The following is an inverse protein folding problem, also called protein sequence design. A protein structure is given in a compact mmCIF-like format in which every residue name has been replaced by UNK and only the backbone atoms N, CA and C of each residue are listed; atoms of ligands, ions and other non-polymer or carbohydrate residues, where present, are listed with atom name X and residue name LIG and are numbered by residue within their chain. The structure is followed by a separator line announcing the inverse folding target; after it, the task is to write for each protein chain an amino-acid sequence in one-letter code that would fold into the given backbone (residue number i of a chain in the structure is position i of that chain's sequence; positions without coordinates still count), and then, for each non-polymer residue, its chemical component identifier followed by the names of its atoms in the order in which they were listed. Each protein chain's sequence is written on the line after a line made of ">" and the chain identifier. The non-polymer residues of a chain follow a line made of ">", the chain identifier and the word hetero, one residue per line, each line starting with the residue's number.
data_IF_493609630076
#
_entry.id   IF_493609630076
#
_cell.length_a   1.000
_cell.length_b   1.000
_cell.length_c   1.000
_cell.angle_alpha   90.00
_cell.angle_beta   90.00
_cell.angle_gamma   90.00
#
_symmetry.space_group_name_H-M   'P 1'
#
loop_
_entity.id
_entity.type
_entity.pdbx_description
1 polymer ?
#
# COMPACT_ATOMS: atom_id res chain seq x y z
N UNK A 1 13.70 -10.93 -23.36
CA UNK A 1 13.92 -9.59 -23.96
C UNK A 1 14.78 -8.97 -23.41
N UNK A 2 15.06 -7.21 -24.10
CA UNK A 2 16.39 -6.79 -24.28
C UNK A 2 15.51 -5.12 -24.40
N UNK A 3 16.37 -3.86 -23.46
CA UNK A 3 15.47 -2.96 -23.45
C UNK A 3 17.15 -2.43 -23.15
N UNK A 4 17.35 -0.92 -24.33
CA UNK A 4 18.76 -0.25 -24.48
C UNK A 4 18.40 0.67 -23.49
N UNK A 5 19.44 1.48 -22.81
CA UNK A 5 19.06 2.88 -22.12
C UNK A 5 19.61 3.22 -20.56
N UNK A 6 19.49 4.30 -19.60
CA UNK A 6 20.54 4.48 -19.05
C UNK A 6 20.00 3.36 -17.51
N UNK A 7 20.36 2.25 -17.25
CA UNK A 7 20.01 1.45 -16.28
C UNK A 7 20.50 1.44 -15.17
N UNK A 8 19.29 2.02 -14.26
CA UNK A 8 19.85 2.23 -13.01
C UNK A 8 20.44 1.05 -12.24
N UNK A 9 21.97 0.62 -11.64
CA UNK A 9 22.22 -0.20 -11.19
C UNK A 9 22.76 -0.08 -9.32
N UNK A 10 23.14 -0.79 -8.52
CA UNK A 10 23.10 -0.65 -7.30
C UNK A 10 24.86 0.39 -7.40
N UNK A 11 25.26 0.62 -8.31
CA UNK A 11 26.66 1.97 -8.43
C UNK A 11 26.14 3.01 -9.22
N UNK A 12 24.80 3.28 -9.69
CA UNK A 12 24.36 4.10 -9.67
C UNK A 12 24.15 3.89 -11.41
N UNK A 13 23.89 5.17 -12.40
CA UNK A 13 23.50 4.58 -14.01
C UNK A 13 24.46 3.90 -14.82
N UNK A 14 24.11 3.37 -15.59
CA UNK A 14 24.86 2.95 -16.33
C UNK A 14 24.57 2.48 -17.73
N UNK A 15 25.12 2.99 -19.00
CA UNK A 15 24.47 2.97 -20.58
C UNK A 15 24.91 1.34 -20.65
N UNK A 16 23.87 0.79 -21.63
CA UNK A 16 23.91 -0.29 -21.63
C UNK A 16 22.58 -1.15 -22.32
N UNK A 17 22.51 -2.88 -22.38
CA UNK A 17 21.31 -3.38 -22.44
C UNK A 17 21.05 -3.86 -21.28
N UNK A 18 19.81 -4.17 -20.87
CA UNK A 18 18.56 -5.26 -19.90
C UNK A 18 18.57 -6.06 -20.63
N UNK A 19 18.50 -7.25 -20.26
CA UNK A 19 18.24 -8.14 -20.54
C UNK A 19 17.65 -9.46 -19.39
N UNK A 20 15.99 -9.74 -20.04
CA UNK A 20 15.21 -9.81 -19.00
C UNK A 20 14.43 -10.54 -19.83
N UNK A 21 13.89 -11.84 -18.59
CA UNK A 21 12.30 -12.66 -19.15
C UNK A 21 11.41 -12.05 -18.22
N UNK A 22 11.27 -13.52 -17.04
CA UNK A 22 10.73 -12.88 -15.60
C UNK A 22 11.23 -12.04 -14.37
N UNK A 23 13.08 -12.36 -14.91
CA UNK A 23 13.75 -12.29 -14.08
C UNK A 23 14.81 -11.09 -15.13
N UNK A 24 15.64 -10.32 -14.65
CA UNK A 24 16.87 -9.88 -14.80
C UNK A 24 17.45 -10.91 -15.14
N UNK A 25 18.09 -11.34 -16.42
CA UNK A 25 19.07 -12.10 -16.52
C UNK A 25 20.65 -11.21 -16.71
N UNK A 26 20.60 -10.43 -17.36
CA UNK A 26 21.89 -9.51 -17.50
C UNK A 26 21.66 -7.86 -17.70
N UNK A 27 23.17 -7.47 -16.96
CA UNK A 27 23.38 -6.25 -17.84
C UNK A 27 24.44 -5.78 -18.69
N UNK A 28 24.63 -5.37 -19.89
CA UNK A 28 25.70 -5.76 -20.62
C UNK A 28 25.94 -4.07 -20.77
N UNK A 29 26.82 -3.60 -20.60
CA UNK A 29 27.43 -1.71 -20.34
C UNK A 29 28.07 -1.76 -21.95
N UNK A 30 27.27 -0.89 -22.49
CA UNK A 30 26.87 -0.67 -24.04
C UNK A 30 27.11 0.75 -24.35
N UNK A 31 28.00 1.76 -25.30
CA UNK A 31 27.57 2.61 -25.85
C UNK A 31 26.07 3.10 -26.55
N UNK A 32 25.42 2.75 -25.59
CA UNK A 32 23.99 3.26 -26.11
C UNK A 32 23.14 4.88 -25.77
N UNK A 33 22.79 4.94 -26.36
CA UNK A 33 21.86 6.32 -25.82
C UNK A 33 19.77 5.47 -25.94
N UNK A 34 19.19 5.83 -24.80
CA UNK A 34 18.31 5.78 -24.49
C UNK A 34 17.46 6.51 -23.28
N UNK A 35 16.46 6.06 -22.94
CA UNK A 35 15.42 6.52 -21.72
C UNK A 35 16.54 6.16 -20.39
N UNK A 36 15.87 6.23 -19.35
CA UNK A 36 15.76 6.00 -18.19
C UNK A 36 15.11 4.87 -17.65
N UNK A 37 16.23 3.38 -17.26
CA UNK A 37 15.39 1.83 -17.10
C UNK A 37 15.72 2.07 -15.88
N UNK A 38 14.51 1.70 -14.62
CA UNK A 38 14.23 2.22 -13.39
C UNK A 38 13.80 1.27 -12.74
N UNK A 39 13.69 0.41 -11.96
CA UNK A 39 12.67 -0.53 -11.25
C UNK A 39 11.25 0.52 -10.88
N UNK A 40 10.30 -0.14 -10.92
CA UNK A 40 8.72 0.30 -10.57
C UNK A 40 8.92 0.51 -9.40
N UNK A 41 8.01 1.84 -9.11
CA UNK A 41 7.74 2.48 -7.86
C UNK A 41 7.02 1.65 -6.84
N UNK A 42 7.26 1.65 -5.84
CA UNK A 42 6.29 0.42 -4.80
C UNK A 42 5.38 2.17 -4.10
N UNK A 43 4.28 1.92 -4.02
CA UNK A 43 3.41 2.72 -3.05
C UNK A 43 2.77 2.36 -2.17
N UNK A 44 3.14 2.88 -1.10
CA UNK A 44 2.53 1.69 0.73
C UNK A 44 1.36 2.70 1.01
N UNK A 45 1.33 3.69 0.34
CA UNK A 45 -0.04 4.48 0.81
C UNK A 45 -0.75 5.44 -0.20
N UNK A 46 -2.13 4.65 -0.66
CA UNK A 46 -2.74 5.86 -1.82
C UNK A 46 -4.24 5.27 -1.71
N UNK A 47 -4.58 6.34 -1.19
CA UNK A 47 -6.12 6.24 -1.06
C UNK A 47 -7.17 6.32 -2.05
N UNK A 48 -6.61 7.10 -3.21
CA UNK A 48 -7.38 6.92 -4.71
C UNK A 48 -6.47 7.39 -5.73
N UNK A 49 -7.14 7.58 -6.80
CA UNK A 49 -6.85 7.96 -8.23
C UNK A 49 -6.89 7.99 -9.24
N UNK A 50 -7.36 9.03 -10.10
CA UNK A 50 -8.48 9.66 -11.21
C UNK A 50 -9.56 9.58 -10.67
N UNK A 51 -10.22 10.05 -9.44
CA UNK A 51 -11.41 10.15 -9.12
C UNK A 51 -12.05 9.24 -8.45
N UNK A 52 -11.50 8.27 -7.92
CA UNK A 52 -11.84 6.60 -7.56
C UNK A 52 -10.86 6.78 -6.00
N UNK A 53 -11.93 5.88 -5.28
CA UNK A 53 -11.17 5.86 -3.86
C UNK A 53 -10.93 4.40 -3.42
N UNK A 54 -10.31 4.29 -2.26
CA UNK A 54 -10.30 2.98 -2.34
C UNK A 54 -11.20 2.51 -1.18
N UNK A 55 -11.51 3.11 -0.69
CA UNK A 55 -13.30 2.90 -0.10
C UNK A 55 -14.40 2.58 -0.55
N UNK A 56 -14.61 2.65 -2.18
CA UNK A 56 -15.65 2.63 -2.79
C UNK A 56 -15.76 1.44 -3.73
N UNK A 57 -15.51 0.01 -3.42
CA UNK A 57 -15.26 -1.33 -3.46
C UNK A 57 -14.05 -1.07 -4.36
N UNK A 58 -14.37 -2.59 -5.59
CA UNK A 58 -13.66 -3.13 -6.53
C UNK A 58 -13.42 -2.55 -7.52
N UNK A 59 -14.16 -1.96 -7.93
CA UNK A 59 -14.18 -0.95 -9.53
C UNK A 59 -12.86 -0.01 -9.37
N UNK A 60 -13.71 0.84 -8.07
CA UNK A 60 -13.02 2.04 -7.70
C UNK A 60 -11.06 1.63 -7.41
N UNK A 61 -10.85 0.59 -6.61
CA UNK A 61 -9.69 0.35 -6.52
C UNK A 61 -9.00 -0.20 -7.74
N UNK A 62 -9.55 -1.22 -8.75
CA UNK A 62 -9.02 -1.35 -10.00
C UNK A 62 -8.33 -0.21 -10.53
N UNK A 63 -9.41 0.56 -11.22
CA UNK A 63 -9.70 2.38 -11.76
C UNK A 63 -8.31 3.08 -11.10
N UNK A 64 -8.68 2.89 -9.95
CA UNK A 64 -7.03 3.58 -8.99
C UNK A 64 -5.50 2.93 -9.52
N UNK A 65 -5.74 1.72 -9.35
CA UNK A 65 -4.51 0.89 -9.75
C UNK A 65 -4.09 0.90 -11.29
N UNK A 66 -4.87 0.79 -11.91
CA UNK A 66 -4.74 0.96 -13.16
C UNK A 66 -3.76 2.68 -13.32
N UNK A 67 -4.55 3.16 -12.96
CA UNK A 67 -4.06 4.60 -12.92
C UNK A 67 -2.72 5.19 -12.57
N UNK A 68 -2.24 4.03 -11.32
CA UNK A 68 -1.09 5.04 -10.52
C UNK A 68 0.00 3.57 -11.55
N UNK A 69 -0.18 2.45 -12.21
CA UNK A 69 0.53 1.79 -12.73
C UNK A 69 0.89 2.49 -14.19
N UNK A 70 0.31 3.30 -15.10
CA UNK A 70 0.51 4.32 -16.27
C UNK A 70 1.50 5.11 -15.75
N UNK A 71 1.59 5.63 -14.31
CA UNK A 71 2.79 6.38 -14.06
C UNK A 71 3.83 5.58 -12.97
N UNK A 72 4.09 4.56 -13.33
CA UNK A 72 5.09 3.95 -13.01
C UNK A 72 5.16 3.26 -11.95
N UNK A 73 4.14 3.28 -10.83
CA UNK A 73 4.07 2.35 -9.77
C UNK A 73 3.61 1.25 -10.37
N UNK A 74 4.53 0.05 -9.74
CA UNK A 74 4.46 -1.81 -10.36
C UNK A 74 3.38 -2.17 -9.06
N UNK A 75 3.45 -1.58 -8.01
CA UNK A 75 2.75 -2.37 -6.71
C UNK A 75 2.44 -1.09 -5.83
N UNK A 76 1.13 -1.57 -5.32
CA UNK A 76 0.72 -0.08 -4.46
C UNK A 76 -0.31 -1.18 -3.16
N UNK A 77 -0.33 -0.20 -1.92
CA UNK A 77 -1.06 -0.86 -1.25
C UNK A 77 -2.39 -0.01 -1.36
N UNK A 78 -3.45 -0.38 -1.62
CA UNK A 78 -4.96 0.30 -1.06
C UNK A 78 -4.94 0.47 0.15
N UNK A 79 -5.17 2.02 0.49
CA UNK A 79 -5.38 2.62 1.74
C UNK A 79 -6.89 2.60 2.17
N UNK A 80 -6.78 2.25 3.01
CA UNK A 80 -8.16 2.70 3.77
C UNK A 80 -8.68 4.12 4.62
N UNK A 81 -9.43 4.77 5.08
CA UNK A 81 -9.55 5.65 5.67
C UNK A 81 -10.02 5.57 7.14
N UNK A 82 -10.05 6.13 8.27
CA UNK A 82 -11.15 6.00 9.40
C UNK A 82 -12.25 5.95 8.67
N UNK A 83 -13.33 4.94 9.20
CA UNK A 83 -14.71 4.99 9.22
C UNK A 83 -15.60 4.53 10.08
N UNK A 84 -16.61 3.69 9.32
CA UNK A 84 -17.68 2.68 10.72
C UNK A 84 -17.06 0.81 10.20
N UNK A 85 -17.10 0.39 11.05
CA UNK A 85 -16.98 -1.16 10.66
C UNK A 85 -17.58 -1.92 9.69
N UNK A 86 -18.39 -1.66 9.21
CA UNK A 86 -19.11 -2.04 7.84
C UNK A 86 -18.61 -2.12 6.55
N UNK A 87 -17.88 -0.25 6.64
CA UNK A 87 -17.75 0.63 5.81
C UNK A 87 -16.31 -0.09 6.05
N UNK A 88 -15.60 -0.27 6.55
CA UNK A 88 -14.09 -1.22 6.26
C UNK A 88 -14.31 -2.08 5.64
N UNK A 89 -15.05 -3.83 6.22
CA UNK A 89 -15.58 -4.58 6.05
C UNK A 89 -15.54 -4.30 4.15
N UNK A 90 -16.67 -3.68 3.95
CA UNK A 90 -16.78 -3.39 2.60
C UNK A 90 -15.69 -2.72 1.66
N UNK A 91 -15.22 -1.87 2.12
CA UNK A 91 -13.65 -1.59 1.36
C UNK A 91 -12.57 -2.92 1.50
N UNK A 92 -12.52 -3.55 2.46
CA UNK A 92 -11.35 -4.13 2.45
C UNK A 92 -12.14 -5.35 1.34
N UNK A 93 -13.36 -6.18 1.37
CA UNK A 93 -13.66 -7.02 1.00
C UNK A 93 -13.69 -6.69 -0.86
N UNK A 94 -13.60 -5.75 -0.86
CA UNK A 94 -13.45 -4.94 -2.28
C UNK A 94 -12.18 -4.96 -2.89
N UNK A 95 -10.97 -4.25 -2.17
CA UNK A 95 -9.70 -4.51 -2.61
C UNK A 95 -9.26 -6.39 -2.42
N UNK A 96 -9.35 -6.92 -1.69
CA UNK A 96 -9.20 -8.33 -2.06
C UNK A 96 -9.62 -8.91 -3.01
N UNK A 97 -11.03 -8.77 -3.44
CA UNK A 97 -11.64 -8.81 -5.15
C UNK A 97 -10.75 -8.43 -6.06
N UNK A 98 -10.74 -6.97 -6.10
CA UNK A 98 -9.64 -6.40 -6.76
C UNK A 98 -7.89 -6.56 -6.70
N UNK A 99 -7.57 -7.61 -5.99
CA UNK A 99 -6.01 -8.51 -5.97
C UNK A 99 -6.14 -9.58 -6.89
N UNK A 100 -7.49 -10.07 -7.33
CA UNK A 100 -7.47 -11.43 -7.87
C UNK A 100 -7.19 -10.79 -9.52
N UNK A 101 -7.44 -9.38 -9.83
CA UNK A 101 -7.78 -9.15 -11.45
C UNK A 101 -6.39 -8.19 -11.46
N UNK A 102 -5.51 -7.72 -10.87
CA UNK A 102 -4.70 -6.86 -10.87
C UNK A 102 -3.54 -7.29 -9.54
N UNK A 103 -2.06 -7.61 -10.31
CA UNK A 103 -0.85 -8.11 -9.69
C UNK A 103 -0.24 -6.78 -8.94
N UNK A 104 -0.74 -5.90 -9.35
CA UNK A 104 0.08 -4.52 -8.92
C UNK A 104 -0.83 -4.43 -7.53
N UNK A 105 -1.59 -4.63 -6.88
CA UNK A 105 -2.09 -4.58 -5.94
C UNK A 105 -1.75 -5.52 -4.97
N UNK A 106 -0.60 -5.17 -3.69
CA UNK A 106 0.33 -6.33 -2.83
C UNK A 106 -0.58 -6.51 -1.94
N UNK A 107 -1.92 -5.70 -1.41
CA UNK A 107 -2.25 -5.56 -0.30
C UNK A 107 -3.51 -4.62 0.20
N UNK A 108 -3.85 -4.54 1.48
CA UNK A 108 -4.49 -3.11 2.00
C UNK A 108 -3.51 -2.76 2.85
N UNK A 109 -3.42 -0.81 2.97
CA UNK A 109 -2.92 -0.82 4.17
C UNK A 109 -3.92 0.30 4.92
N UNK A 110 -4.62 -0.54 6.09
CA UNK A 110 -5.32 -0.30 7.05
C UNK A 110 -4.85 1.25 8.02
N UNK A 111 -5.06 2.42 7.48
CA UNK A 111 -4.89 3.66 7.96
C UNK A 111 -6.26 3.73 8.76
N UNK A 112 -5.91 3.56 10.29
CA UNK A 112 -6.93 3.43 11.37
C UNK A 112 -7.80 2.10 11.62
N UNK A 113 -8.76 2.35 11.82
CA UNK A 113 -9.98 3.49 12.75
C UNK A 113 -9.59 3.75 14.13
N UNK A 114 -8.18 3.39 14.84
CA UNK A 114 -7.38 3.30 15.70
C UNK A 114 -6.54 4.69 16.17
N UNK A 115 -7.25 5.68 15.55
CA UNK A 115 -6.73 6.79 15.36
C UNK A 115 -7.05 8.26 16.36
N UNK A 116 -5.79 8.98 16.91
CA UNK A 116 -6.20 9.85 18.16
C UNK A 116 -7.24 10.74 17.78
N UNK A 117 -8.00 11.19 18.47
CA UNK A 117 -9.12 12.30 17.86
C UNK A 117 -8.81 13.60 17.54
N UNK A 118 -7.72 13.54 18.49
CA UNK A 118 -6.75 14.79 18.70
C UNK A 118 -5.99 15.15 17.37
N UNK A 119 -5.43 14.17 16.76
CA UNK A 119 -4.66 14.32 15.17
C UNK A 119 -5.63 13.90 14.08
N UNK A 120 -6.77 13.79 14.10
CA UNK A 120 -6.89 13.24 12.94
C UNK A 120 -7.04 13.94 11.53
N UNK A 121 -6.36 14.77 11.27
CA UNK A 121 -5.72 15.21 10.19
C UNK A 121 -6.82 15.80 8.98
N UNK A 122 -7.33 14.85 7.67
CA UNK A 122 -8.54 14.80 6.92
C UNK A 122 -9.05 13.36 7.05
N UNK A 123 -8.47 12.90 8.11
CA UNK A 123 -9.36 11.18 8.35
C UNK A 123 -11.01 11.65 8.85
N UNK A 124 -11.93 11.24 8.14
CA UNK A 124 -13.26 11.12 8.62
C UNK A 124 -13.52 11.03 10.50
N UNK A 125 -14.61 11.64 10.90
CA UNK A 125 -14.49 11.78 12.28
C UNK A 125 -15.18 10.73 12.84
N UNK A 126 -14.71 9.20 12.45
CA UNK A 126 -14.92 7.87 13.02
C UNK A 126 -13.78 7.44 13.96
N UNK A 127 -13.09 7.70 14.60
CA UNK A 127 -11.66 7.00 15.41
C UNK A 127 -12.61 5.87 16.57
N UNK A 128 -11.94 5.17 16.56
CA UNK A 128 -12.54 4.02 17.54
C UNK A 128 -11.35 3.67 18.62
N UNK A 129 -11.73 3.14 19.60
CA UNK A 129 -10.52 2.91 20.61
C UNK A 129 -10.29 1.19 19.92
N UNK A 130 -8.99 1.27 20.38
CA UNK A 130 -8.19 -0.07 19.97
C UNK A 130 -8.70 -1.44 20.04
N UNK A 131 -9.45 -2.43 19.51
CA UNK A 131 -9.94 -3.84 19.63
C UNK A 131 -9.95 -4.40 19.05
N UNK A 132 -9.08 -5.73 19.65
CA UNK A 132 -8.70 -6.77 19.34
C UNK A 132 -9.45 -8.07 18.37
N UNK A 133 -10.29 -7.73 18.78
CA UNK A 133 -11.90 -8.69 17.83
C UNK A 133 -12.07 -7.83 16.62
N UNK A 134 -12.26 -6.69 16.65
CA UNK A 134 -12.25 -5.66 15.53
C UNK A 134 -11.27 -5.93 14.37
N UNK A 135 -10.09 -5.60 14.77
CA UNK A 135 -9.04 -6.13 14.42
C UNK A 135 -8.92 -7.28 13.61
N UNK A 136 -9.28 -8.79 14.24
CA UNK A 136 -8.79 -9.60 13.55
C UNK A 136 -10.22 -10.18 12.88
N UNK A 137 -11.15 -9.66 13.09
CA UNK A 137 -12.17 -9.44 11.53
C UNK A 137 -11.89 -8.66 10.32
N UNK A 138 -11.56 -7.78 10.82
CA UNK A 138 -10.68 -6.88 9.45
C UNK A 138 -9.04 -7.88 8.65
N UNK A 139 -8.70 -7.83 9.24
CA UNK A 139 -7.35 -8.93 8.85
C UNK A 139 -7.99 -10.19 8.48
N UNK A 140 -8.69 -10.94 8.28
CA UNK A 140 -9.73 -12.21 7.69
C UNK A 140 -10.24 -11.36 6.46
N UNK A 141 -10.00 -10.42 5.92
CA UNK A 141 -11.08 -10.02 5.33
C UNK A 141 -10.51 -9.65 3.67
N UNK A 142 -9.14 -9.47 3.79
CA UNK A 142 -7.87 -8.89 2.67
C UNK A 142 -6.63 -9.19 3.44
N UNK A 143 -5.62 -9.41 2.55
CA UNK A 143 -3.81 -9.24 2.77
C UNK A 143 -3.46 -7.81 3.47
N UNK A 144 -3.95 -7.44 4.72
CA UNK A 144 -3.29 -6.51 5.31
C UNK A 144 -2.27 -6.71 5.54
N UNK A 145 -1.00 -5.32 4.87
CA UNK A 145 0.42 -5.52 4.83
C UNK A 145 0.77 -4.35 6.40
N UNK A 146 -0.13 -3.08 6.29
CA UNK A 146 0.71 -2.13 6.81
C UNK A 146 -0.79 -1.63 7.49
N UNK A 147 -0.77 -1.41 8.91
CA UNK A 147 -1.74 -1.01 10.09
C UNK A 147 -1.17 0.62 10.27
N UNK A 148 -1.85 1.85 10.48
CA UNK A 148 -1.68 2.89 10.84
C UNK A 148 -2.37 3.24 11.95
N UNK A 149 -1.76 3.37 13.64
CA UNK A 149 -2.67 3.57 14.52
C UNK A 149 -2.27 4.68 15.18
N UNK A 150 -2.53 5.05 16.58
CA UNK A 150 -2.00 6.02 17.08
C UNK A 150 -1.76 4.94 18.95
N UNK A 151 -0.22 5.15 19.35
CA UNK A 151 -0.29 4.32 20.09
C UNK A 151 -0.12 4.48 21.88
N UNK A 152 -0.78 5.89 21.84
CA UNK A 152 -1.35 6.47 22.64
C UNK A 152 -2.63 5.68 23.60
N UNK A 153 -2.98 5.44 22.11
CA UNK A 153 -4.69 5.08 22.86
C UNK A 153 -4.31 3.62 24.12
N UNK A 154 -5.67 3.34 25.05
CA UNK A 154 -6.11 2.44 25.55
C UNK A 154 -5.56 1.21 25.10
N UNK A 155 -4.60 0.23 25.06
CA UNK A 155 -5.37 -1.15 24.59
C UNK A 155 -4.13 -0.95 23.37
N UNK A 156 -3.59 0.18 22.26
CA UNK A 156 -2.89 0.21 21.52
C UNK A 156 -1.73 -0.87 21.35
N UNK A 157 -1.15 -0.74 22.26
CA UNK A 157 0.07 -1.34 22.65
C UNK A 157 -0.02 -2.66 22.19
N UNK A 158 -1.56 -3.25 22.92
CA UNK A 158 -1.48 -5.20 22.59
C UNK A 158 -2.23 -5.57 21.16
N UNK A 159 -2.50 -4.43 20.37
CA UNK A 159 -2.76 -4.82 19.05
C UNK A 159 -1.66 -4.55 18.48
N UNK A 160 -0.36 -3.88 18.85
CA UNK A 160 0.72 -3.60 18.11
C UNK A 160 1.22 -4.50 18.33
N UNK A 161 1.66 -5.71 19.40
CA UNK A 161 2.14 -7.02 19.46
C UNK A 161 1.13 -8.00 18.39
N UNK A 162 0.08 -8.06 18.70
CA UNK A 162 -1.19 -8.63 17.96
C UNK A 162 -0.85 -9.24 16.39
N UNK A 163 -0.16 -7.45 15.89
CA UNK A 163 -0.33 -7.12 14.60
C UNK A 163 1.39 -7.47 14.05
N UNK A 164 1.77 -7.17 14.89
CA UNK A 164 3.80 -7.58 14.50
C UNK A 164 3.74 -9.34 14.70
N UNK A 165 2.94 -9.58 15.49
CA UNK A 165 2.80 -11.52 15.47
C UNK A 165 2.24 -11.92 14.48
N UNK A 166 1.49 -11.44 13.68
CA UNK A 166 1.14 -11.87 12.14
C UNK A 166 1.47 -11.68 10.95
N UNK A 167 2.77 -10.92 11.38
CA UNK A 167 3.33 -10.91 10.39
C UNK A 167 3.10 -8.97 9.86
N UNK A 168 2.21 -8.38 10.27
CA UNK A 168 1.49 -7.11 9.86
C UNK A 168 2.66 -6.02 9.98
N UNK A 169 3.23 -5.10 9.44
CA UNK A 169 4.06 -3.83 9.76
C UNK A 169 2.87 -2.81 10.57
N UNK A 170 3.38 -2.44 11.54
CA UNK A 170 2.82 -0.83 12.06
C UNK A 170 3.65 -0.05 11.64
N UNK A 171 2.59 1.12 11.59
CA UNK A 171 2.58 2.34 11.48
C UNK A 171 2.43 3.28 12.32
N UNK A 172 3.51 3.94 13.14
CA UNK A 172 2.92 4.73 13.85
C UNK A 172 2.15 6.64 13.81
N UNK A 173 1.37 6.29 13.70
CA UNK A 173 0.41 8.02 12.82
C UNK A 173 -0.58 8.57 12.97
N UNK A 174 -1.25 9.85 13.21
CA UNK A 174 -2.33 10.58 13.33
C UNK A 174 -2.40 10.53 14.98
N UNK A 175 -1.27 10.59 15.94
CA UNK A 175 -0.69 10.45 17.36
C UNK A 175 -0.49 11.80 17.92
N UNK A 176 -1.01 11.59 19.34
CA UNK A 176 -0.73 12.84 20.01
C UNK A 176 0.52 12.69 20.75
N UNK A 177 1.15 11.68 20.55
CA UNK A 177 2.51 11.96 21.39
C UNK A 177 3.94 12.55 20.67
N UNK A 178 4.85 13.04 21.07
CA UNK A 178 5.55 13.36 20.25
C UNK A 178 6.94 12.92 20.84
#
# INVERSE_FOLDING_TARGET
>A
MTLEGRILSPRGFVRGRLHFSERILAVEEAPVEGPYILPGFLDLHVHGGLGADAMEGKEAVLRMARFHLQHGTTGLLATTVTAPPEDLRRALSGIAEAMAECEALLGAHLEGPFLSPKRLGAQPPFPQKPDPALMEDLLALAPVRVVTLAPELPGALELVRLLVGRGVRVQLGHTAVG
#
